data_IF_787727076950
#
_entry.id   IF_787727076950
#
_cell.length_a   1.000
_cell.length_b   1.000
_cell.length_c   1.000
_cell.angle_alpha   90.00
_cell.angle_beta   90.00
_cell.angle_gamma   90.00
#
_symmetry.space_group_name_H-M   'P 1'
#
loop_
_entity.id
_entity.type
_entity.pdbx_description
1 polymer ?
#
# COMPACT_ATOMS: atom_id res chain seq x y z
N UNK A 1 6.91 4.37 21.26
CA UNK A 1 7.70 3.72 20.29
C UNK A 1 6.56 2.85 19.40
N UNK A 2 6.70 3.43 18.32
CA UNK A 2 5.41 3.16 17.12
C UNK A 2 6.37 2.01 16.48
N UNK A 3 5.30 0.76 15.86
CA UNK A 3 5.24 -0.21 15.09
C UNK A 3 6.51 0.43 13.87
N UNK A 4 7.51 -0.07 13.55
CA UNK A 4 8.80 -0.10 13.51
C UNK A 4 8.49 -0.49 11.72
N UNK A 5 8.02 -2.00 11.96
CA UNK A 5 7.53 -2.43 10.46
C UNK A 5 6.39 -2.90 10.49
N UNK A 6 5.66 -2.90 9.33
CA UNK A 6 4.10 -2.96 9.02
C UNK A 6 4.29 -3.75 7.51
N UNK A 7 3.63 -5.44 7.79
CA UNK A 7 3.42 -6.04 6.46
C UNK A 7 1.85 -6.09 6.23
N UNK A 8 1.33 -5.56 4.46
CA UNK A 8 0.34 -5.83 4.23
C UNK A 8 0.22 -6.81 3.27
N UNK A 9 -0.73 -8.21 3.38
CA UNK A 9 -1.08 -9.23 2.41
C UNK A 9 -2.31 -8.98 1.97
N UNK A 10 -2.25 -9.40 0.61
CA UNK A 10 -3.60 -9.08 0.25
C UNK A 10 -3.51 -10.33 -1.59
N UNK A 11 -4.69 -10.32 -1.48
CA UNK A 11 -5.18 -11.66 -2.53
C UNK A 11 -5.18 -10.77 -3.59
N UNK A 12 -5.77 -9.34 -3.92
CA UNK A 12 -5.95 -8.63 -5.15
C UNK A 12 -4.24 -8.19 -5.93
N UNK A 13 -4.16 -8.90 -6.47
CA UNK A 13 -2.92 -8.11 -7.28
C UNK A 13 -2.80 -6.51 -7.47
N UNK A 14 -3.76 -6.38 -8.28
CA UNK A 14 -4.04 -5.14 -9.16
C UNK A 14 -3.80 -3.79 -8.00
N UNK A 15 -4.79 -3.83 -6.41
CA UNK A 15 -4.45 -3.29 -5.14
C UNK A 15 -3.42 -3.09 -4.68
N UNK A 16 -2.73 -4.21 -4.64
CA UNK A 16 -1.27 -4.87 -3.74
C UNK A 16 -0.01 -3.92 -4.65
N UNK A 17 -0.24 -4.03 -6.18
CA UNK A 17 0.61 -3.64 -6.78
C UNK A 17 0.30 -2.05 -7.19
N UNK A 18 -0.50 -1.10 -6.63
CA UNK A 18 -0.77 -0.09 -6.82
C UNK A 18 -0.66 0.79 -5.46
N UNK A 19 -0.69 -0.13 -4.53
CA UNK A 19 -0.26 0.56 -3.10
C UNK A 19 1.90 0.28 -3.10
N UNK A 20 2.16 -0.53 -3.82
CA UNK A 20 3.67 -0.48 -4.26
C UNK A 20 4.46 0.82 -5.15
N UNK A 21 3.47 1.01 -6.06
CA UNK A 21 3.81 2.16 -7.00
C UNK A 21 3.67 3.43 -6.24
N UNK A 22 4.38 4.45 -6.52
CA UNK A 22 4.52 6.01 -6.62
C UNK A 22 3.96 6.51 -7.85
N UNK A 23 3.84 5.70 -8.65
CA UNK A 23 2.86 6.33 -9.88
C UNK A 23 1.15 7.18 -9.62
N UNK A 24 0.96 7.86 -10.04
CA UNK A 24 -0.45 8.84 -10.01
C UNK A 24 -1.60 7.95 -10.44
N UNK A 25 -2.59 7.35 -9.52
CA UNK A 25 -3.69 6.35 -9.78
C UNK A 25 -4.38 7.08 -10.34
N UNK A 26 -5.15 6.28 -11.34
CA UNK A 26 -6.29 6.92 -12.53
C UNK A 26 -7.27 6.48 -11.78
N UNK A 27 -7.55 5.55 -11.28
CA UNK A 27 -8.66 5.00 -10.98
C UNK A 27 -9.78 5.80 -10.15
N UNK A 28 -11.13 4.88 -9.65
CA UNK A 28 -11.98 5.21 -8.89
C UNK A 28 -11.46 5.23 -7.50
N UNK A 29 -10.58 4.01 -7.08
CA UNK A 29 -10.12 4.05 -5.41
C UNK A 29 -8.26 5.21 -5.00
N UNK A 30 -8.49 5.78 -5.79
CA UNK A 30 -6.92 6.67 -6.17
C UNK A 30 -7.19 7.13 -5.35
N UNK A 31 -8.40 8.00 -4.17
CA UNK A 31 -8.27 8.44 -3.01
C UNK A 31 -7.70 7.52 -1.78
N UNK A 32 -8.10 5.97 -1.91
CA UNK A 32 -7.77 5.74 -0.80
C UNK A 32 -6.19 5.10 -0.95
N UNK A 33 -5.89 5.26 -2.30
CA UNK A 33 -4.72 4.85 -2.61
C UNK A 33 -3.36 6.04 -2.40
N UNK A 34 -3.73 7.46 -2.31
CA UNK A 34 -2.90 8.57 -1.56
C UNK A 34 -3.14 8.40 -0.40
N UNK A 35 -4.20 8.50 0.40
CA UNK A 35 -4.69 7.99 1.82
C UNK A 35 -3.50 7.44 2.03
N UNK A 36 -3.52 5.82 2.01
CA UNK A 36 -1.98 4.87 1.91
C UNK A 36 -0.96 5.28 1.88
N UNK A 37 -0.93 5.47 0.64
CA UNK A 37 0.76 6.27 0.35
C UNK A 37 0.92 7.15 1.26
N UNK A 38 0.31 7.99 1.94
CA UNK A 38 0.60 9.61 3.06
C UNK A 38 0.70 9.20 4.25
N UNK A 39 -0.19 8.12 4.58
CA UNK A 39 0.05 7.54 5.76
C UNK A 39 1.29 6.28 6.29
N UNK A 40 1.39 5.86 4.65
CA UNK A 40 3.22 4.96 4.73
C UNK A 40 3.90 5.50 5.49
N UNK A 41 4.43 7.15 5.29
CA UNK A 41 5.57 7.97 5.85
C UNK A 41 5.57 8.07 7.40
N UNK A 42 4.45 7.24 8.39
CA UNK A 42 4.87 7.12 9.45
C UNK A 42 5.04 6.14 9.89
N UNK A 43 5.32 5.02 9.22
CA UNK A 43 6.19 3.94 9.41
C UNK A 43 7.48 3.71 9.09
N UNK A 44 8.74 3.42 9.64
CA UNK A 44 10.11 3.32 9.30
C UNK A 44 10.20 2.27 8.13
N UNK A 45 9.25 1.41 8.22
CA UNK A 45 9.30 0.11 6.46
C UNK A 45 7.89 -0.25 6.31
N UNK A 46 6.90 -0.14 5.39
CA UNK A 46 5.97 -0.90 4.70
C UNK A 46 5.98 -1.80 3.46
N UNK A 47 5.63 -3.09 3.95
CA UNK A 47 5.61 -4.02 2.40
C UNK A 47 4.21 -4.28 2.18
N UNK A 48 4.17 -4.10 0.93
CA UNK A 48 3.03 -4.46 0.25
C UNK A 48 3.82 -6.09 -0.24
N UNK A 49 2.39 -6.93 -0.10
CA UNK A 49 2.75 -8.12 -0.73
C UNK A 49 1.73 -8.76 -0.96
N UNK A 50 1.15 -9.57 -2.65
CA UNK A 50 0.62 -10.03 -2.97
C UNK A 50 0.66 -11.88 -2.97
N UNK A 51 -0.45 -12.26 -2.76
CA UNK A 51 -0.22 -13.81 -2.17
C UNK A 51 -1.75 -14.47 -3.35
N UNK A 52 -1.82 -15.45 -3.79
CA UNK A 52 -2.33 -16.17 -4.71
C UNK A 52 -3.59 -16.61 -3.89
N UNK A 53 -4.71 -17.03 -3.97
CA UNK A 53 -6.13 -17.18 -3.40
C UNK A 53 -5.93 -18.64 -3.27
#
# INVERSE_FOLDING_TARGET
>A
MGFNVLQIIGDSRTVITKCQSSEYDRSTIRAIISDIQNTKTHFQNIGFHFIPR
#
